data_IF_054375856901
#
_entry.id   IF_054375856901
#
_cell.length_a   1.000
_cell.length_b   1.000
_cell.length_c   1.000
_cell.angle_alpha   90.00
_cell.angle_beta   90.00
_cell.angle_gamma   90.00
#
_symmetry.space_group_name_H-M   'P 1'
#
loop_
_entity.id
_entity.type
_entity.pdbx_description
1 polymer ?
#
# COMPACT_ATOMS: atom_id res chain seq x y z
N UNK A 1 -41.22 -21.29 -12.95
CA UNK A 1 -40.15 -20.33 -12.74
C UNK A 1 -40.07 -19.40 -11.91
N UNK A 2 -38.95 -19.60 -10.82
CA UNK A 2 -39.03 -18.97 -9.62
C UNK A 2 -38.36 -17.31 -9.86
N UNK A 3 -39.30 -16.22 -9.05
CA UNK A 3 -38.80 -14.82 -9.76
C UNK A 3 -37.35 -15.08 -8.27
N UNK A 4 -36.52 -15.24 -9.33
CA UNK A 4 -34.90 -14.56 -8.01
C UNK A 4 -35.62 -13.20 -7.61
N UNK A 5 -35.52 -13.59 -6.24
CA UNK A 5 -35.49 -12.49 -5.53
C UNK A 5 -34.65 -11.49 -5.45
N UNK A 6 -34.28 -10.62 -5.98
CA UNK A 6 -33.25 -9.11 -5.54
C UNK A 6 -33.48 -9.04 -4.77
N UNK A 7 -32.21 -9.66 -3.45
CA UNK A 7 -31.89 -9.48 -2.43
C UNK A 7 -31.35 -7.63 -2.32
N UNK A 8 -32.11 -6.93 -2.06
CA UNK A 8 -31.60 -5.77 -1.43
C UNK A 8 -30.69 -5.22 -0.74
N UNK A 9 -29.45 -5.84 -0.40
CA UNK A 9 -28.79 -5.24 0.34
C UNK A 9 -29.23 -3.75 0.83
N UNK A 10 -29.55 -3.73 2.16
CA UNK A 10 -30.23 -2.14 2.74
C UNK A 10 -29.09 -1.38 2.81
N UNK A 11 -29.07 -0.46 2.20
CA UNK A 11 -27.52 0.77 2.00
C UNK A 11 -27.58 1.37 3.49
N UNK A 12 -28.25 0.90 4.42
CA UNK A 12 -27.29 0.96 5.65
C UNK A 12 -25.93 -0.05 5.72
N UNK A 13 -26.19 -1.49 5.84
CA UNK A 13 -25.64 -2.48 5.63
C UNK A 13 -24.39 -1.87 5.14
N UNK A 14 -24.44 -1.75 3.78
CA UNK A 14 -23.36 -0.97 2.60
C UNK A 14 -22.44 0.21 3.49
N UNK A 15 -23.00 0.62 3.96
CA UNK A 15 -22.15 2.16 4.64
C UNK A 15 -21.52 1.41 5.96
N UNK A 16 -22.30 0.85 6.77
CA UNK A 16 -21.73 -0.10 8.04
C UNK A 16 -20.21 -0.71 7.50
N UNK A 17 -20.67 -1.16 6.33
CA UNK A 17 -19.37 -2.08 5.66
C UNK A 17 -18.23 -1.31 5.15
N UNK A 18 -18.84 -0.02 4.86
CA UNK A 18 -17.52 0.90 4.01
C UNK A 18 -16.52 1.88 5.02
N UNK A 19 -17.51 1.81 6.11
CA UNK A 19 -17.29 2.52 7.30
C UNK A 19 -15.80 1.33 8.07
N UNK A 20 -16.67 0.50 8.19
CA UNK A 20 -15.27 -1.02 8.90
C UNK A 20 -14.22 -1.15 7.89
N UNK A 21 -14.13 -1.01 7.00
CA UNK A 21 -13.19 -0.72 5.81
C UNK A 21 -12.73 0.61 5.95
N UNK A 22 -12.89 1.42 5.57
CA UNK A 22 -12.47 2.68 6.34
C UNK A 22 -11.33 2.59 7.72
N UNK A 23 -11.91 2.37 8.80
CA UNK A 23 -11.72 2.51 10.15
C UNK A 23 -10.01 1.15 9.77
N UNK A 24 -10.14 0.18 9.12
CA UNK A 24 -8.91 -1.00 9.02
C UNK A 24 -7.89 -0.33 8.36
N UNK A 25 -8.29 1.09 7.31
CA UNK A 25 -6.90 1.58 6.82
C UNK A 25 -6.16 2.61 7.42
N UNK A 26 -6.62 3.24 8.98
CA UNK A 26 -6.07 3.77 9.54
C UNK A 26 -4.68 3.26 10.48
N UNK A 27 -4.62 2.11 11.11
CA UNK A 27 -3.53 1.81 11.43
C UNK A 27 -2.63 1.26 10.61
N UNK A 28 -2.93 0.83 9.09
CA UNK A 28 -2.04 0.62 7.91
C UNK A 28 -1.24 1.75 7.41
N UNK A 29 -1.88 3.06 7.33
CA UNK A 29 -1.61 4.19 6.81
C UNK A 29 -0.76 4.62 7.99
N UNK A 30 -0.66 4.25 8.86
CA UNK A 30 0.02 4.49 10.39
C UNK A 30 1.42 3.83 10.23
N UNK A 31 1.30 2.42 9.86
CA UNK A 31 2.72 1.39 9.63
C UNK A 31 3.18 1.98 8.39
N UNK A 32 2.72 2.69 7.45
CA UNK A 32 3.37 3.15 6.28
C UNK A 32 3.99 4.11 6.50
N UNK A 33 3.64 4.94 7.05
CA UNK A 33 4.23 6.34 7.83
C UNK A 33 5.14 6.08 8.57
N UNK A 34 5.29 5.14 9.66
CA UNK A 34 6.01 4.45 10.41
C UNK A 34 7.20 4.48 9.92
N UNK A 35 7.34 2.91 8.96
CA UNK A 35 8.18 2.70 7.94
C UNK A 35 9.00 3.90 7.26
N UNK A 36 8.42 4.59 6.71
CA UNK A 36 8.79 5.63 5.77
C UNK A 36 9.56 6.63 6.59
N UNK A 37 8.82 6.84 7.51
CA UNK A 37 10.37 7.71 8.49
C UNK A 37 11.30 6.87 8.91
N UNK A 38 11.07 5.89 9.29
CA UNK A 38 12.17 4.58 9.79
C UNK A 38 13.38 4.69 8.78
N UNK A 39 13.00 4.06 7.94
CA UNK A 39 13.95 3.91 6.56
C UNK A 39 14.70 5.54 5.94
N UNK A 40 13.75 6.20 5.86
CA UNK A 40 14.21 8.00 5.93
C UNK A 40 15.33 8.10 6.48
N UNK A 41 14.89 7.82 8.04
CA UNK A 41 16.34 8.13 8.60
C UNK A 41 17.34 7.12 8.86
N UNK A 42 17.49 5.93 8.72
CA UNK A 42 18.02 4.86 8.78
C UNK A 42 19.02 4.92 7.48
N UNK A 43 18.39 5.57 6.60
CA UNK A 43 18.83 5.96 4.98
C UNK A 43 20.51 7.24 5.47
N UNK A 44 19.92 7.48 6.35
CA UNK A 44 21.16 8.87 6.64
C UNK A 44 21.87 8.15 8.09
N UNK A 45 21.68 7.37 8.25
CA UNK A 45 22.14 6.80 9.62
C UNK A 45 22.02 7.09 10.93
N UNK A 46 20.92 7.69 11.00
CA UNK A 46 20.60 8.38 12.55
C UNK A 46 19.10 7.53 13.13
N UNK A 47 19.82 6.49 14.43
CA UNK A 47 18.80 5.76 15.28
C UNK A 47 16.92 6.71 14.65
N UNK A 48 16.64 5.74 14.80
CA UNK A 48 14.51 6.07 15.10
C UNK A 48 14.47 7.08 16.20
N UNK A 49 15.46 6.18 17.22
CA UNK A 49 14.76 6.80 18.82
C UNK A 49 15.25 7.92 19.08
N UNK A 50 16.49 8.69 18.06
CA UNK A 50 16.75 10.19 18.18
C UNK A 50 15.38 10.95 18.13
N UNK A 51 14.66 10.59 17.62
CA UNK A 51 13.44 11.70 17.15
C UNK A 51 11.85 11.55 17.28
N UNK A 52 11.40 11.90 18.03
CA UNK A 52 9.85 11.38 18.66
C UNK A 52 9.01 11.84 17.75
N UNK A 53 8.59 10.56 16.88
CA UNK A 53 7.94 10.95 15.63
C UNK A 53 6.00 11.03 16.12
N UNK A 54 5.66 11.91 15.85
CA UNK A 54 4.16 12.83 15.81
C UNK A 54 3.52 11.73 15.33
N UNK A 55 1.77 11.68 15.68
CA UNK A 55 1.16 10.90 14.97
C UNK A 55 0.85 11.61 13.62
N UNK A 56 0.54 13.09 13.31
CA UNK A 56 0.36 13.73 12.41
C UNK A 56 1.93 13.65 11.39
N UNK A 57 2.91 13.36 11.97
CA UNK A 57 4.13 13.61 11.12
C UNK A 57 4.04 11.90 10.22
N UNK A 58 3.43 10.76 11.06
CA UNK A 58 3.33 9.35 10.31
C UNK A 58 2.54 9.38 9.60
N UNK A 59 1.45 10.18 9.53
CA UNK A 59 0.02 10.04 8.44
C UNK A 59 0.48 10.99 7.16
N UNK A 60 1.32 12.30 7.44
CA UNK A 60 2.04 13.21 6.21
C UNK A 60 3.21 12.14 5.31
N UNK A 61 3.88 11.30 6.40
CA UNK A 61 5.10 10.46 5.76
C UNK A 61 4.19 9.11 4.97
N UNK A 62 3.87 8.72 5.47
CA UNK A 62 2.49 7.84 4.82
C UNK A 62 1.60 8.55 3.17
N UNK A 63 1.27 10.10 3.37
CA UNK A 63 1.24 10.29 2.51
C UNK A 63 1.91 10.09 1.19
N UNK A 64 3.17 10.89 1.88
CA UNK A 64 4.30 10.96 0.79
C UNK A 64 4.60 9.70 0.47
N UNK A 65 4.75 8.43 0.97
CA UNK A 65 5.18 6.97 0.33
C UNK A 65 3.97 6.72 -0.84
N UNK A 66 2.83 6.99 -0.25
CA UNK A 66 1.84 6.61 -1.63
C UNK A 66 1.91 7.42 -2.75
N UNK A 67 2.03 8.99 -2.73
CA UNK A 67 2.27 9.23 -3.46
C UNK A 67 3.73 9.15 -4.62
N UNK A 68 4.36 8.72 -3.80
CA UNK A 68 5.95 8.26 -4.51
C UNK A 68 5.58 7.22 -5.26
N UNK A 69 4.90 6.13 -4.57
CA UNK A 69 4.60 4.82 -5.12
C UNK A 69 3.55 5.28 -6.51
N UNK A 70 2.52 5.77 -5.90
CA UNK A 70 2.08 6.55 -7.52
C UNK A 70 1.94 7.39 -8.19
N UNK A 71 3.23 8.08 -7.68
CA UNK A 71 3.88 8.57 -9.48
C UNK A 71 4.31 7.79 -9.87
N UNK A 72 5.15 6.48 -9.57
CA UNK A 72 6.24 5.49 -10.53
C UNK A 72 5.13 4.60 -11.31
N UNK A 73 3.34 4.78 -10.99
CA UNK A 73 2.69 3.84 -11.37
C UNK A 73 1.87 4.48 -12.37
N UNK A 74 1.91 5.99 -11.97
CA UNK A 74 1.31 6.85 -13.22
C UNK A 74 2.45 6.81 -14.09
N UNK A 75 3.70 6.76 -14.12
CA UNK A 75 4.98 6.82 -15.51
C UNK A 75 4.82 5.77 -16.31
N UNK A 76 4.53 4.38 -15.46
CA UNK A 76 4.44 3.49 -16.16
C UNK A 76 2.91 3.40 -17.14
N UNK A 77 2.32 3.57 -16.19
CA UNK A 77 0.87 3.91 -16.75
C UNK A 77 0.46 4.65 -18.17
N UNK A 78 1.22 6.04 -17.93
CA UNK A 78 1.45 7.02 -19.34
C UNK A 78 2.16 6.19 -20.10
N UNK A 79 3.42 5.74 -19.38
CA UNK A 79 4.22 5.07 -20.68
C UNK A 79 3.23 3.77 -21.46
N UNK A 80 2.62 2.61 -20.96
CA UNK A 80 1.89 1.65 -21.62
C UNK A 80 0.50 2.80 -22.48
N UNK A 81 -0.26 3.69 -22.21
CA UNK A 81 -1.11 4.40 -22.75
C UNK A 81 -0.39 4.75 -23.87
N UNK A 82 0.93 5.68 -23.98
CA UNK A 82 1.56 6.35 -25.11
C UNK A 82 1.60 5.08 -26.11
N UNK A 83 2.43 3.80 -25.84
CA UNK A 83 2.80 2.81 -26.39
C UNK A 83 1.82 2.17 -26.86
N UNK A 84 0.37 1.92 -26.55
CA UNK A 84 -0.86 1.76 -26.75
C UNK A 84 -1.15 2.64 -27.80
N UNK A 85 -1.15 3.72 -27.95
CA UNK A 85 -1.63 4.59 -28.73
C UNK A 85 -1.23 5.07 -29.74
N UNK A 86 0.36 4.53 -30.28
CA UNK A 86 1.59 4.72 -31.05
C UNK A 86 1.09 3.76 -31.76
N UNK A 87 0.44 2.25 -31.62
CA UNK A 87 0.49 1.08 -31.86
C UNK A 87 -0.82 0.29 -32.32
N UNK A 88 -1.33 1.13 -33.97
CA UNK A 88 -2.45 0.74 -34.32
C UNK A 88 -3.23 -0.27 -34.10
N UNK A 89 -1.96 -1.73 -33.99
CA UNK A 89 -2.88 -2.98 -33.65
C UNK A 89 -3.36 -3.15 -32.82
N UNK A 90 -2.72 -2.46 -31.41
CA UNK A 90 -3.50 -2.95 -29.63
C UNK A 90 -4.62 -2.34 -29.71
N UNK A 91 -5.15 -1.27 -30.29
CA UNK A 91 -6.23 -1.02 -30.44
C UNK A 91 -7.37 -2.24 -31.22
N UNK A 92 -6.95 -2.88 -32.15
CA UNK A 92 -8.25 -3.73 -32.47
C UNK A 92 -8.11 -5.49 -31.59
N UNK A 93 -6.44 -5.90 -30.75
CA UNK A 93 -6.27 -6.35 -29.59
C UNK A 93 -7.02 -6.19 -28.59
N UNK A 94 -7.00 -4.89 -28.16
CA UNK A 94 -7.95 -4.83 -26.98
C UNK A 94 -9.69 -4.39 -26.93
N UNK A 95 -10.07 -4.18 -28.18
CA UNK A 95 -11.22 -4.22 -29.16
C UNK A 95 -11.70 -5.36 -29.01
N UNK A 96 -10.72 -6.83 -29.81
CA UNK A 96 -11.45 -8.04 -29.52
C UNK A 96 -11.34 -8.70 -28.21
N UNK A 97 -10.73 -8.43 -27.26
CA UNK A 97 -10.39 -8.59 -26.02
C UNK A 97 -12.12 -8.63 -25.49
N UNK A 98 -12.18 -6.65 -25.27
CA UNK A 98 -13.80 -6.30 -24.61
C UNK A 98 -15.06 -6.96 -25.57
N UNK A 99 -14.93 -7.69 -26.92
CA UNK A 99 -16.02 -8.92 -27.77
C UNK A 99 -15.68 -9.69 -27.18
N UNK A 100 -14.63 -10.77 -27.09
CA UNK A 100 -15.06 -11.51 -26.37
C UNK A 100 -15.25 -11.83 -24.58
N UNK A 101 -14.98 -10.68 -24.06
CA UNK A 101 -15.41 -10.36 -22.56
C UNK A 101 -16.76 -10.36 -22.56
N UNK A 102 -17.77 -9.88 -23.57
CA UNK A 102 -19.17 -9.64 -23.96
C UNK A 102 -19.72 -10.86 -24.28
N UNK A 103 -19.05 -11.55 -25.04
CA UNK A 103 -19.38 -13.03 -25.30
C UNK A 103 -19.50 -13.92 -24.37
N UNK A 104 -18.79 -14.05 -23.33
CA UNK A 104 -18.68 -15.03 -22.41
C UNK A 104 -19.65 -14.16 -21.19
N UNK A 105 -19.65 -12.73 -21.01
CA UNK A 105 -20.77 -12.40 -20.00
C UNK A 105 -22.06 -12.90 -20.60
N UNK A 106 -22.48 -12.27 -21.78
CA UNK A 106 -23.85 -13.14 -22.35
C UNK A 106 -23.86 -14.39 -22.22
N UNK A 107 -23.33 -15.12 -22.93
CA UNK A 107 -23.14 -16.41 -23.00
C UNK A 107 -23.03 -17.36 -21.90
N UNK A 108 -22.49 -16.73 -20.71
CA UNK A 108 -23.21 -17.14 -18.69
C UNK A 108 -24.61 -16.81 -18.76
N UNK A 109 -24.73 -15.99 -18.86
CA UNK A 109 -26.43 -15.11 -18.75
C UNK A 109 -27.39 -16.25 -19.59
N UNK A 110 -26.62 -16.86 -21.12
CA UNK A 110 -27.82 -17.84 -21.50
C UNK A 110 -27.21 -19.61 -20.43
N UNK A 111 -26.67 -19.77 -19.77
CA UNK A 111 -26.84 -20.79 -19.21
C UNK A 111 -28.44 -21.37 -18.55
N UNK A 112 -28.70 -20.46 -18.26
CA UNK A 112 -30.47 -20.37 -18.03
C UNK A 112 -30.70 -22.09 -18.76
N UNK A 113 -30.51 -22.34 -19.86
CA UNK A 113 -30.84 -23.91 -20.50
C UNK A 113 -29.80 -24.85 -19.45
N UNK A 114 -30.01 -25.36 -18.57
CA UNK A 114 -30.17 -25.70 -17.00
C UNK A 114 -30.96 -27.05 -17.41
N UNK A 115 -31.94 -27.39 -18.19
CA UNK A 115 -32.90 -28.40 -18.60
C UNK A 115 -32.59 -29.50 -19.52
N UNK A 116 -31.19 -29.95 -19.45
CA UNK A 116 -30.83 -31.08 -20.01
C UNK A 116 -31.00 -32.37 -19.16
N UNK A 117 -31.88 -33.49 -19.48
CA UNK A 117 -31.84 -34.06 -18.75
C UNK A 117 -30.86 -35.35 -18.71
N UNK A 118 -29.72 -35.13 -19.06
CA UNK A 118 -28.60 -35.87 -18.69
C UNK A 118 -28.08 -35.29 -17.23
N UNK A 119 -28.09 -34.31 -16.89
CA UNK A 119 -27.57 -33.69 -15.63
C UNK A 119 -28.45 -34.36 -14.82
N UNK A 120 -30.01 -34.22 -14.86
CA UNK A 120 -30.91 -34.68 -14.28
C UNK A 120 -30.81 -36.33 -13.78
N UNK A 121 -30.15 -36.88 -14.74
CA UNK A 121 -30.00 -38.38 -14.59
C UNK A 121 -28.92 -38.72 -13.60
N UNK A 122 -27.62 -37.84 -13.95
CA UNK A 122 -26.31 -37.53 -12.87
C UNK A 122 -26.81 -37.50 -11.53
N UNK A 123 -27.64 -36.28 -11.44
CA UNK A 123 -27.79 -36.31 -10.07
C UNK A 123 -28.84 -37.42 -9.37
N UNK A 124 -29.87 -38.08 -10.05
CA UNK A 124 -30.99 -39.34 -9.42
C UNK A 124 -29.74 -40.28 -9.45
N UNK A 125 -28.64 -40.80 -10.09
CA UNK A 125 -27.92 -41.90 -9.82
C UNK A 125 -26.54 -41.45 -8.48
N UNK A 126 -26.74 -40.40 -8.26
CA UNK A 126 -25.26 -40.05 -6.90
C UNK A 126 -26.27 -40.01 -5.99
N UNK A 127 -27.81 -39.73 -5.97
CA UNK A 127 -28.70 -39.83 -5.01
C UNK A 127 -28.45 -40.75 -4.11
N UNK A 128 -29.21 -41.92 -4.75
CA UNK A 128 -29.05 -43.61 -4.30
C UNK A 128 -27.58 -43.84 -4.14
N UNK A 129 -26.14 -43.31 -4.36
CA UNK A 129 -25.08 -43.88 -3.76
C UNK A 129 -25.22 -42.45 -2.34
N UNK A 130 -25.54 -41.89 -2.50
CA UNK A 130 -25.39 -41.05 -1.11
C UNK A 130 -25.53 -41.30 0.08
N UNK A 131 -27.17 -42.11 -0.11
CA UNK A 131 -27.48 -42.87 1.26
C UNK A 131 -27.15 -44.18 1.57
N UNK A 132 -26.09 -44.65 1.06
CA UNK A 132 -25.21 -45.81 0.90
C UNK A 132 -24.16 -45.50 1.94
N UNK A 133 -23.77 -44.19 1.27
CA UNK A 133 -22.27 -44.03 2.41
C UNK A 133 -22.71 -42.51 3.09
N UNK A 134 -23.78 -42.22 3.60
CA UNK A 134 -24.04 -41.25 4.02
C UNK A 134 -23.07 -41.49 5.96
N UNK A 135 -22.75 -40.37 6.08
CA UNK A 135 -21.64 -40.24 7.57
C UNK A 135 -22.41 -41.12 9.07
N UNK A 136 -23.73 -40.92 8.71
CA UNK A 136 -24.66 -41.41 9.77
C UNK A 136 -24.59 -43.06 10.04
N UNK A 137 -24.35 -43.56 8.54
CA UNK A 137 -24.58 -44.94 8.21
C UNK A 137 -22.99 -45.72 7.95
N UNK A 138 -21.99 -45.04 7.80
CA UNK A 138 -20.75 -45.32 7.09
C UNK A 138 -19.12 -44.40 8.10
N UNK A 139 -19.15 -45.20 9.18
CA UNK A 139 -17.79 -44.98 10.12
C UNK A 139 -16.85 -44.36 9.56
N UNK A 140 -16.39 -44.65 8.29
CA UNK A 140 -15.59 -44.59 7.23
C UNK A 140 -15.95 -42.76 6.70
N UNK A 141 -17.01 -42.65 5.73
CA UNK A 141 -16.95 -41.66 5.74
C UNK A 141 -17.53 -40.38 6.75
N UNK A 142 -17.57 -41.06 7.82
CA UNK A 142 -17.68 -39.88 9.23
C UNK A 142 -16.68 -39.71 9.53
N UNK A 143 -15.35 -40.38 9.25
CA UNK A 143 -14.21 -40.36 9.84
C UNK A 143 -13.63 -39.63 8.99
N UNK A 144 -13.57 -39.48 7.55
CA UNK A 144 -13.25 -38.66 6.42
C UNK A 144 -14.02 -37.38 6.74
N UNK A 145 -15.05 -36.97 6.67
CA UNK A 145 -15.78 -35.78 7.20
C UNK A 145 -14.80 -35.04 7.80
N UNK A 146 -14.96 -35.61 9.44
CA UNK A 146 -14.02 -34.85 10.37
C UNK A 146 -13.03 -34.35 10.13
N UNK A 147 -12.39 -35.59 9.41
CA UNK A 147 -11.06 -35.13 8.83
C UNK A 147 -10.61 -33.89 7.72
N UNK A 148 -11.87 -33.66 7.10
CA UNK A 148 -11.73 -32.51 6.50
C UNK A 148 -12.48 -31.70 6.89
N UNK A 149 -12.98 -30.88 7.86
CA UNK A 149 -13.55 -30.30 9.17
C UNK A 149 -12.45 -29.99 9.77
N UNK A 150 -11.49 -30.92 10.25
CA UNK A 150 -10.51 -30.60 10.85
C UNK A 150 -9.19 -29.88 9.92
N UNK A 151 -8.73 -30.32 8.87
CA UNK A 151 -7.80 -29.91 8.46
C UNK A 151 -8.68 -28.35 7.74
N UNK A 152 -9.87 -28.15 7.31
CA UNK A 152 -10.47 -27.27 6.96
C UNK A 152 -10.05 -25.79 8.00
N UNK A 153 -10.51 -26.22 9.51
CA UNK A 153 -10.51 -25.58 10.47
C UNK A 153 -8.88 -25.49 10.67
N UNK A 154 -7.99 -25.94 10.52
CA UNK A 154 -6.70 -25.71 10.86
C UNK A 154 -6.18 -25.07 9.33
N UNK A 155 -6.35 -25.19 8.73
CA UNK A 155 -6.16 -24.65 7.49
C UNK A 155 -6.69 -22.94 7.54
N UNK A 156 -7.83 -22.78 8.01
CA UNK A 156 -8.66 -21.52 8.35
C UNK A 156 -7.66 -20.94 8.81
N UNK A 157 -7.33 -21.26 10.15
CA UNK A 157 -6.66 -20.39 11.46
C UNK A 157 -4.99 -19.86 10.53
N UNK A 158 -4.19 -21.02 9.78
CA UNK A 158 -3.49 -20.76 9.11
C UNK A 158 -3.52 -19.46 8.17
N UNK A 159 -4.54 -18.97 7.45
CA UNK A 159 -5.04 -18.34 6.84
C UNK A 159 -4.88 -16.83 7.11
N UNK A 160 -5.50 -17.01 8.36
CA UNK A 160 -6.04 -15.94 9.44
C UNK A 160 -4.52 -15.11 9.97
N UNK A 161 -3.74 -16.56 10.29
CA UNK A 161 -2.49 -16.02 10.44
C UNK A 161 -1.59 -15.55 9.90
N UNK A 162 -1.71 -15.73 8.50
CA UNK A 162 -1.08 -15.00 7.31
C UNK A 162 -1.52 -13.98 6.59
N UNK A 163 -2.84 -14.07 7.04
CA UNK A 163 -3.59 -12.43 6.58
C UNK A 163 -3.23 -11.43 7.80
N UNK A 164 -3.04 -11.28 8.73
CA UNK A 164 -2.86 -11.01 10.06
C UNK A 164 -1.00 -10.29 9.66
N UNK A 165 -0.35 -11.23 9.65
CA UNK A 165 1.29 -11.23 9.52
C UNK A 165 1.16 -10.13 7.87
N UNK A 166 0.44 -10.61 7.01
CA UNK A 166 0.49 -9.61 5.26
C UNK A 166 -0.04 -8.16 6.05
N UNK A 167 -1.13 -8.19 6.31
CA UNK A 167 -1.92 -6.60 7.30
C UNK A 167 -0.72 -6.36 7.83
N UNK A 168 0.10 -7.04 8.50
CA UNK A 168 1.43 -5.91 9.25
C UNK A 168 1.99 -5.54 8.81
N UNK A 169 2.95 -6.67 8.01
CA UNK A 169 4.52 -6.64 6.90
C UNK A 169 4.23 -5.67 5.74
N UNK A 170 2.84 -5.75 4.76
CA UNK A 170 3.23 -5.27 3.78
C UNK A 170 2.89 -3.87 3.94
N UNK A 171 2.00 -3.28 4.96
CA UNK A 171 2.10 -1.42 4.84
C UNK A 171 3.80 -1.08 5.32
N UNK A 172 3.98 -2.18 6.17
CA UNK A 172 5.55 -1.61 6.41
C UNK A 172 6.31 -2.01 4.99
N UNK A 173 6.52 -2.64 4.09
CA UNK A 173 7.49 -2.81 3.24
C UNK A 173 6.76 -1.76 2.43
N UNK A 174 5.40 -1.07 2.15
CA UNK A 174 5.32 -0.47 1.04
C UNK A 174 5.82 1.65 1.27
N UNK A 175 5.91 1.76 2.79
CA UNK A 175 6.49 2.83 2.96
C UNK A 175 8.05 2.60 2.82
N UNK A 176 8.08 1.55 3.25
CA UNK A 176 9.73 1.62 3.61
C UNK A 176 10.62 2.30 2.25
N UNK A 177 10.53 1.44 1.03
CA UNK A 177 10.92 1.86 -0.25
C UNK A 177 10.72 3.21 -0.62
N UNK A 178 10.12 3.88 -0.39
CA UNK A 178 10.04 5.05 -0.76
C UNK A 178 10.71 6.16 0.08
N UNK A 179 10.98 5.99 1.64
CA UNK A 179 11.72 6.37 2.64
C UNK A 179 12.99 6.85 2.10
N UNK A 180 13.23 5.12 1.69
CA UNK A 180 14.79 4.82 1.45
C UNK A 180 15.30 5.51 0.04
N UNK A 181 14.61 5.80 -1.09
CA UNK A 181 14.44 6.18 -2.25
C UNK A 181 14.75 7.85 -2.39
N UNK A 182 13.68 8.66 -1.20
CA UNK A 182 13.40 9.66 -1.19
C UNK A 182 14.70 10.58 -0.52
N UNK A 183 15.16 9.77 0.82
CA UNK A 183 16.85 9.75 1.61
C UNK A 183 17.80 9.99 0.53
N UNK A 184 17.99 9.05 0.00
CA UNK A 184 19.12 8.51 -1.33
C UNK A 184 19.01 9.36 -2.34
N UNK A 185 18.02 9.84 -2.96
CA UNK A 185 17.83 10.78 -3.83
C UNK A 185 18.34 12.42 -3.40
N UNK A 186 17.96 12.85 -2.00
CA UNK A 186 18.58 13.70 -1.15
C UNK A 186 19.75 13.84 -1.07
N UNK A 187 20.48 12.59 -0.62
CA UNK A 187 21.76 12.47 -0.35
C UNK A 187 22.49 12.61 -1.70
N UNK A 188 22.35 11.92 -2.85
CA UNK A 188 23.18 12.17 -3.89
C UNK A 188 22.93 13.70 -4.68
N UNK A 189 21.36 14.24 -4.60
CA UNK A 189 21.55 15.42 -5.31
C UNK A 189 22.55 16.41 -4.56
N UNK A 190 22.37 16.18 -2.73
CA UNK A 190 23.49 17.40 -2.08
C UNK A 190 24.96 16.65 -2.69
N UNK A 191 25.30 15.78 -2.49
CA UNK A 191 26.81 15.25 -3.11
C UNK A 191 27.26 15.52 -4.23
N UNK A 192 25.85 15.70 -5.24
CA UNK A 192 26.68 16.16 -6.62
C UNK A 192 26.97 17.80 -6.84
N UNK A 193 26.00 18.20 -6.33
CA UNK A 193 25.73 19.98 -6.06
C UNK A 193 25.25 20.77 -5.22
N UNK A 194 25.98 20.21 -3.88
CA UNK A 194 25.98 20.67 -2.73
C UNK A 194 24.17 21.74 -1.74
N UNK A 195 24.40 22.85 -1.72
CA UNK A 195 23.44 23.52 -1.28
C UNK A 195 22.99 24.45 -2.67
N UNK A 196 22.09 23.85 -3.39
CA UNK A 196 22.00 24.86 -4.59
C UNK A 196 20.05 25.28 -4.73
N UNK A 197 19.88 25.70 -5.57
CA UNK A 197 18.70 26.27 -6.03
C UNK A 197 17.55 25.60 -7.19
N UNK A 198 17.14 24.77 -7.02
CA UNK A 198 16.29 24.12 -8.01
C UNK A 198 15.38 25.12 -9.03
N UNK A 199 15.35 24.65 -10.53
CA UNK A 199 14.63 25.47 -11.56
C UNK A 199 13.17 25.69 -10.78
N UNK A 200 13.02 26.86 -10.66
CA UNK A 200 11.36 27.83 -10.30
C UNK A 200 11.32 27.50 -8.89
N UNK A 201 12.00 26.91 -7.99
CA UNK A 201 12.32 26.99 -6.77
C UNK A 201 12.34 28.65 -6.04
N UNK A 202 11.38 28.68 -4.67
CA UNK A 202 11.75 29.91 -4.21
C UNK A 202 12.89 29.43 -2.62
N UNK A 203 13.04 28.11 -2.76
CA UNK A 203 14.37 28.08 -1.63
C UNK A 203 15.10 27.18 -2.20
N UNK A 204 16.54 26.98 -1.57
CA UNK A 204 17.44 26.54 -1.42
C UNK A 204 16.92 24.92 -0.80
N UNK A 205 17.81 23.61 -1.20
CA UNK A 205 17.30 22.18 -0.82
C UNK A 205 18.14 22.26 0.47
N UNK A 206 19.08 23.38 0.45
CA UNK A 206 19.53 23.67 2.20
C UNK A 206 18.97 24.37 3.29
N UNK A 207 19.15 24.41 4.48
CA UNK A 207 18.42 25.11 5.43
C UNK A 207 20.07 25.66 6.39
N UNK A 208 19.53 26.61 7.04
CA UNK A 208 20.49 27.08 8.16
C UNK A 208 20.26 27.15 10.00
N UNK A 209 20.70 26.30 10.75
CA UNK A 209 20.68 26.43 11.99
C UNK A 209 21.41 28.54 12.75
N UNK A 210 20.77 29.28 13.03
CA UNK A 210 21.20 29.98 12.94
C UNK A 210 21.23 30.85 14.66
N UNK A 211 22.18 30.66 15.68
CA UNK A 211 22.63 31.20 16.99
C UNK A 211 21.53 32.40 16.64
N UNK A 212 21.43 32.60 18.33
CA UNK A 212 20.63 33.42 19.07
C UNK A 212 21.40 34.73 18.45
N UNK A 213 22.75 34.99 18.57
CA UNK A 213 24.04 36.08 17.74
C UNK A 213 24.43 35.90 16.41
N UNK A 214 23.43 35.69 15.43
CA UNK A 214 23.43 35.52 14.03
C UNK A 214 24.34 34.73 13.48
N UNK A 215 25.04 33.42 14.22
CA UNK A 215 26.43 32.68 13.91
C UNK A 215 25.34 31.19 13.32
N UNK A 216 25.74 31.45 12.24
CA UNK A 216 26.01 30.15 11.53
C UNK A 216 26.51 29.10 11.76
N UNK A 217 25.89 28.14 12.79
CA UNK A 217 25.88 27.01 13.51
C UNK A 217 25.76 25.48 12.37
N UNK A 218 25.23 25.53 11.88
CA UNK A 218 25.37 24.44 11.12
C UNK A 218 24.33 24.90 9.72
N UNK A 219 24.72 24.40 8.54
CA UNK A 219 24.45 24.30 6.99
C UNK A 219 24.12 22.98 6.19
N UNK A 220 22.94 22.56 5.47
CA UNK A 220 22.93 21.32 5.13
C UNK A 220 21.26 20.93 4.86
N UNK A 221 20.99 19.87 4.84
CA UNK A 221 19.76 19.51 4.22
C UNK A 221 19.64 18.83 5.79
N UNK A 222 17.94 19.65 6.22
CA UNK A 222 17.43 19.02 7.61
C UNK A 222 16.62 17.86 7.11
N UNK A 223 17.41 17.03 7.95
CA UNK A 223 16.66 15.47 7.96
C UNK A 223 15.71 15.62 8.93
N UNK A 224 15.65 16.03 9.91
CA UNK A 224 14.75 16.05 11.09
C UNK A 224 14.74 17.05 12.48
N UNK A 225 13.79 17.43 12.92
CA UNK A 225 13.71 18.34 13.86
C UNK A 225 12.97 17.70 15.28
N UNK A 226 12.96 18.08 16.28
CA UNK A 226 12.27 17.52 17.27
C UNK A 226 12.46 19.01 18.22
N UNK A 227 11.85 19.30 19.47
CA UNK A 227 11.73 20.42 20.21
C UNK A 227 13.65 20.92 21.04
N UNK A 228 14.10 19.49 21.10
CA UNK A 228 15.45 19.73 21.69
C UNK A 228 16.27 19.38 20.95
N UNK A 229 16.43 18.89 19.68
CA UNK A 229 17.29 18.10 18.75
C UNK A 229 16.82 18.25 17.11
N UNK A 230 18.20 18.30 16.45
CA UNK A 230 17.77 18.95 15.35
C UNK A 230 18.85 17.90 14.58
N UNK A 231 18.69 16.92 13.44
CA UNK A 231 19.56 16.25 12.66
C UNK A 231 19.81 17.28 10.91
N UNK A 232 21.52 17.13 10.69
CA UNK A 232 21.33 17.72 9.62
C UNK A 232 22.32 16.72 8.28
N UNK A 233 21.89 17.11 7.00
CA UNK A 233 23.38 16.21 6.27
C UNK A 233 23.96 17.58 5.98
N UNK A 234 25.39 17.29 6.27
CA UNK A 234 25.87 17.85 5.82
C UNK A 234 27.19 17.42 4.82
N UNK A 235 28.43 17.71 4.51
CA UNK A 235 29.59 17.52 3.85
C UNK A 235 30.41 16.41 4.43
N UNK A 236 30.38 16.59 6.04
CA UNK A 236 30.84 15.13 6.48
C UNK A 236 29.99 14.02 6.74
N UNK A 237 28.93 14.26 6.67
CA UNK A 237 27.96 13.37 6.70
C UNK A 237 26.42 13.78 7.67
N UNK A 238 26.00 13.10 7.99
CA UNK A 238 24.85 13.23 9.31
C UNK A 238 25.28 13.59 10.35
N UNK A 239 24.47 14.68 11.13
CA UNK A 239 25.31 15.46 12.10
C UNK A 239 23.95 15.31 13.21
N UNK A 240 23.74 15.17 14.24
CA UNK A 240 22.48 15.07 15.16
C UNK A 240 22.97 15.97 16.31
N UNK A 241 22.54 17.35 16.71
CA UNK A 241 22.73 18.40 17.43
C UNK A 241 21.37 19.02 18.57
N UNK A 242 22.09 19.31 19.57
CA UNK A 242 21.10 19.66 20.67
C UNK A 242 20.65 21.40 19.57
N UNK A 243 19.49 21.92 19.85
CA UNK A 243 19.15 23.18 19.57
C UNK A 243 19.38 24.17 20.33
N UNK A 244 20.32 25.18 20.43
CA UNK A 244 20.57 26.55 21.24
C UNK A 244 19.39 27.25 21.59
N UNK A 245 19.50 27.48 22.74
CA UNK A 245 18.23 28.43 23.12
C UNK A 245 18.53 29.58 22.19
N UNK A 246 17.41 30.17 21.28
CA UNK A 246 16.90 31.32 21.01
C UNK A 246 17.60 31.07 18.99
N UNK A 247 18.09 29.78 18.79
CA UNK A 247 18.34 29.48 17.80
C UNK A 247 17.31 29.23 16.79
N UNK A 248 17.37 29.66 15.68
CA UNK A 248 16.61 29.39 14.42
C UNK A 248 16.90 28.82 13.36
N UNK A 249 15.83 27.97 12.68
CA UNK A 249 15.95 27.70 11.19
C UNK A 249 15.51 28.05 10.61
N UNK A 250 16.13 28.36 9.23
CA UNK A 250 15.95 29.59 8.16
C UNK A 250 16.61 28.99 6.86
N UNK A 251 15.09 29.07 6.28
CA UNK A 251 15.15 28.95 4.58
C UNK A 251 16.14 29.80 3.66
N UNK A 252 17.07 29.25 2.95
CA UNK A 252 17.99 30.05 2.15
C UNK A 252 17.09 30.79 0.72
N UNK A 253 16.45 31.78 0.51
CA UNK A 253 15.29 32.68 -0.44
C UNK A 253 16.52 32.06 -1.32
N UNK A 254 15.63 32.23 -3.15
CA UNK A 254 16.38 32.35 -3.94
C UNK A 254 16.44 33.93 -4.33
N UNK A 255 17.53 34.62 -4.64
CA UNK A 255 17.68 36.05 -4.51
C UNK A 255 18.10 36.48 -6.09
N UNK A 256 18.12 35.65 -6.65
CA UNK A 256 18.06 35.93 -8.08
C UNK A 256 16.71 35.86 -9.09
#
# INVERSE_FOLDING_TARGET
MEEKAIIKIPLISLLKLLLTFMALFAPVFYLIGLAFYNSFLSTYGISTETFTLTVQDTYFGAYLAITTLLHSVSDWVAMVVIELLKTPRLYWLAGFILVLFLFFYYSSQWSEIKSKPFIQKIIACCNEKRTKYHWHNNKFSASVILTIIVLYLISSVFIILFALFSYAALPYLVGSQPGKYLAEKNIQSFQEKGCHFEKNERWSNCRILQSKDGKILYEGILIASSETRIAFFTKSGAVIAQIPNGAVIINIPNTK
#
